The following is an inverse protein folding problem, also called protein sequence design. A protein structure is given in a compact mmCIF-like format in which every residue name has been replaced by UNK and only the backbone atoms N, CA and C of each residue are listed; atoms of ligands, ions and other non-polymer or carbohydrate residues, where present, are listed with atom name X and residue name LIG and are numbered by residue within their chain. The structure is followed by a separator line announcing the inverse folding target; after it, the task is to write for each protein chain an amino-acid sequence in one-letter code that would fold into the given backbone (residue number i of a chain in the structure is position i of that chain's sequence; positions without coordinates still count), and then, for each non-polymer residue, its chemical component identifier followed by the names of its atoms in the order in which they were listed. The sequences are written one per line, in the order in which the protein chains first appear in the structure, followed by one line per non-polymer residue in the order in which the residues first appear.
data_IF_367893114217
#
_entry.id   IF_367893114217
#
_cell.length_a   1.000
_cell.length_b   1.000
_cell.length_c   1.000
_cell.angle_alpha   90.00
_cell.angle_beta   90.00
_cell.angle_gamma   90.00
#
_symmetry.space_group_name_H-M   'P 1'
#
loop_
_entity.id
_entity.type
_entity.pdbx_description
1 polymer ?
#
# COMPACT_ATOMS: atom_id res chain seq x y z
N UNK A 1 1.78 8.81 -17.50
CA UNK A 1 0.69 7.47 -18.23
C UNK A 1 0.52 6.77 -16.87
N UNK A 2 -0.50 6.19 -16.21
CA UNK A 2 0.07 5.11 -14.97
C UNK A 2 -0.70 3.69 -15.24
N UNK A 3 -0.73 3.24 -16.93
CA UNK A 3 -0.62 2.12 -17.30
C UNK A 3 0.91 1.54 -17.87
N UNK A 4 1.56 0.58 -17.30
CA UNK A 4 2.43 -0.31 -18.04
C UNK A 4 1.60 -1.70 -17.98
N UNK A 5 1.71 -2.50 -18.94
CA UNK A 5 1.78 -4.02 -18.98
C UNK A 5 2.60 -4.83 -18.58
N UNK A 6 4.18 -3.96 -17.90
CA UNK A 6 4.87 -4.48 -17.22
C UNK A 6 5.47 -5.21 -16.11
N UNK A 7 5.15 -6.37 -16.14
CA UNK A 7 5.08 -6.91 -14.34
C UNK A 7 6.62 -6.96 -13.35
N UNK A 8 7.51 -6.76 -13.65
CA UNK A 8 8.69 -6.10 -13.24
C UNK A 8 8.14 -5.60 -12.21
N UNK A 9 8.98 -5.66 -11.34
CA UNK A 9 8.96 -5.26 -9.75
C UNK A 9 9.13 -3.80 -9.99
N UNK A 10 8.54 -2.66 -9.46
CA UNK A 10 8.62 -1.09 -9.39
C UNK A 10 9.79 -0.71 -8.23
N UNK A 11 10.70 0.50 -8.03
CA UNK A 11 11.34 0.77 -7.83
C UNK A 11 12.52 0.26 -7.95
N UNK A 12 13.41 0.46 -6.55
CA UNK A 12 14.93 -0.21 -6.67
C UNK A 12 15.91 0.56 -6.16
N UNK A 13 17.19 0.56 -6.29
CA UNK A 13 18.27 1.09 -5.48
C UNK A 13 17.87 2.82 -5.59
N UNK A 14 17.85 3.51 -4.28
CA UNK A 14 17.45 4.85 -3.94
C UNK A 14 16.31 5.62 -4.62
N UNK A 15 15.67 4.40 -5.21
CA UNK A 15 13.65 4.49 -5.49
C UNK A 15 13.00 5.06 -4.41
N UNK A 16 12.20 5.36 -4.50
CA UNK A 16 11.03 5.48 -2.99
C UNK A 16 9.90 4.80 -3.79
N UNK A 17 8.95 4.04 -2.61
CA UNK A 17 7.74 3.22 -3.05
C UNK A 17 6.56 3.48 -2.24
N UNK A 18 5.76 4.41 -2.33
CA UNK A 18 4.72 4.80 -1.40
C UNK A 18 3.51 3.81 -1.29
N UNK A 19 3.27 2.99 -0.19
CA UNK A 19 2.26 2.07 -0.05
C UNK A 19 0.78 2.58 0.84
N UNK A 20 0.10 2.58 0.69
CA UNK A 20 -1.57 3.32 0.93
C UNK A 20 -2.99 2.36 0.61
N UNK A 21 -3.75 2.12 1.88
CA UNK A 21 -4.66 1.65 1.61
C UNK A 21 -6.09 2.72 1.65
N UNK A 22 -6.37 3.13 0.22
CA UNK A 22 -7.73 3.65 0.31
C UNK A 22 -9.18 2.83 0.49
N UNK A 23 -9.99 3.24 1.71
CA UNK A 23 -11.35 2.75 1.53
C UNK A 23 -12.78 3.44 1.07
N UNK A 24 -13.17 2.62 -0.37
CA UNK A 24 -14.36 3.46 -0.69
C UNK A 24 -15.40 2.60 -0.76
N UNK A 25 -16.60 3.59 -0.98
CA UNK A 25 -17.91 3.22 -1.21
C UNK A 25 -18.47 1.93 0.08
N UNK A 26 -19.26 1.40 -0.48
CA UNK A 26 -19.77 0.33 0.60
C UNK A 26 -19.54 -1.06 -0.17
N UNK A 27 -19.42 -2.15 0.70
CA UNK A 27 -19.58 -3.76 -0.28
C UNK A 27 -20.60 -3.64 -0.18
N UNK A 28 -21.28 -4.39 -1.45
CA UNK A 28 -22.67 -5.32 -1.53
C UNK A 28 -23.37 -6.15 -0.67
N UNK A 29 -24.48 -5.47 0.77
CA UNK A 29 -24.85 -7.02 1.11
C UNK A 29 -24.05 -6.77 2.18
N UNK A 30 -23.01 -6.18 2.79
CA UNK A 30 -22.75 -5.64 4.08
C UNK A 30 -22.89 -4.24 5.01
N UNK A 31 -23.77 -4.56 5.94
CA UNK A 31 -24.00 -4.01 7.08
C UNK A 31 -23.20 -2.68 7.23
N UNK A 32 -23.44 -1.72 7.31
CA UNK A 32 -22.61 -0.15 7.77
C UNK A 32 -22.34 -0.42 9.16
N UNK A 33 -21.39 -0.35 9.32
CA UNK A 33 -20.23 -0.41 10.73
C UNK A 33 -20.51 0.62 11.40
N UNK A 34 -20.18 0.87 12.58
CA UNK A 34 -20.75 2.23 13.55
C UNK A 34 -19.13 2.88 13.51
N UNK A 35 -17.81 2.00 13.26
CA UNK A 35 -16.73 2.38 13.79
C UNK A 35 -16.06 1.04 12.74
N UNK A 36 -14.76 1.40 11.94
CA UNK A 36 -13.62 1.05 11.01
C UNK A 36 -14.21 1.01 9.52
N UNK A 37 -13.65 0.34 8.81
CA UNK A 37 -13.53 0.54 7.33
C UNK A 37 -14.00 -1.19 6.52
N UNK A 38 -14.92 -2.56 7.21
CA UNK A 38 -14.18 -3.61 6.87
C UNK A 38 -15.67 -3.56 6.38
N UNK A 39 -16.72 -2.64 6.15
CA UNK A 39 -17.78 -2.51 5.25
C UNK A 39 -17.69 -1.62 4.25
N UNK A 40 -16.28 -1.09 3.58
CA UNK A 40 -16.16 -0.48 2.65
C UNK A 40 -15.09 -1.45 1.99
N UNK A 41 -14.96 -0.95 0.40
CA UNK A 41 -14.18 -1.70 -0.36
C UNK A 41 -12.59 -1.09 -0.28
N UNK A 42 -11.66 -2.29 0.01
CA UNK A 42 -10.45 -1.66 0.01
C UNK A 42 -9.82 -1.86 -0.98
N UNK A 43 -9.02 -0.54 -1.39
CA UNK A 43 -7.51 -0.34 -2.69
C UNK A 43 -6.40 -0.29 -1.83
N UNK A 44 -5.25 -1.23 -2.13
CA UNK A 44 -4.42 -0.74 -1.96
C UNK A 44 -3.38 -0.11 -3.73
N UNK A 45 -2.72 0.95 -2.87
CA UNK A 45 -1.88 1.66 -3.90
C UNK A 45 -0.47 1.58 -3.73
N UNK A 46 0.11 1.13 -4.73
CA UNK A 46 1.77 1.46 -4.65
C UNK A 46 2.24 2.09 -5.87
N UNK A 47 2.83 3.31 -5.24
CA UNK A 47 3.21 4.25 -5.94
C UNK A 47 4.53 4.82 -6.06
N UNK A 48 5.41 4.53 -7.22
CA UNK A 48 6.97 4.87 -7.36
C UNK A 48 6.80 6.40 -7.39
N UNK A 49 7.66 7.11 -6.65
CA UNK A 49 8.02 8.76 -7.08
C UNK A 49 8.30 9.00 -8.03
N UNK A 50 7.23 9.85 -9.00
CA UNK A 50 7.61 10.30 -10.53
C UNK A 50 7.84 8.94 -11.29
N UNK A 51 6.98 7.91 -10.59
CA UNK A 51 7.18 7.02 -11.81
C UNK A 51 5.40 6.27 -11.92
N UNK A 52 5.63 4.96 -12.17
CA UNK A 52 4.01 4.37 -12.10
C UNK A 52 3.42 4.35 -10.57
N UNK A 53 2.22 3.71 -10.77
CA UNK A 53 1.51 3.26 -9.85
C UNK A 53 0.24 1.68 -9.98
N UNK A 54 0.02 1.29 -9.27
CA UNK A 54 -0.41 0.00 -9.14
C UNK A 54 -1.44 -0.02 -8.30
N UNK A 55 -2.85 -0.45 -8.71
CA UNK A 55 -3.78 -0.66 -7.18
C UNK A 55 -4.53 -1.77 -7.49
N UNK A 56 -4.82 -2.08 -6.73
CA UNK A 56 -5.30 -3.75 -6.01
C UNK A 56 -6.36 -3.43 -5.34
N UNK A 57 -7.52 -3.86 -5.73
CA UNK A 57 -8.81 -4.29 -4.79
C UNK A 57 -8.63 -5.48 -4.01
N UNK A 58 -8.29 -5.31 -2.42
CA UNK A 58 -8.32 -6.34 -1.88
C UNK A 58 -9.20 -6.21 -0.80
N UNK A 59 -9.98 -7.77 -0.22
CA UNK A 59 -10.66 -8.08 0.86
C UNK A 59 -10.41 -7.06 2.28
N UNK A 60 -9.14 -7.16 2.36
CA UNK A 60 -8.72 -6.72 3.80
C UNK A 60 -7.33 -6.03 3.78
N UNK A 61 -7.09 -4.86 4.48
CA UNK A 61 -5.79 -4.47 4.47
C UNK A 61 -5.00 -5.31 6.04
N UNK A 62 -4.93 -6.50 5.33
CA UNK A 62 -4.48 -7.44 6.70
C UNK A 62 -3.06 -8.05 6.16
N UNK A 63 -1.90 -8.06 7.05
CA UNK A 63 -0.49 -8.41 6.45
C UNK A 63 -0.63 -9.43 5.38
N UNK A 64 -1.24 -10.37 6.00
CA UNK A 64 -1.73 -11.52 4.76
C UNK A 64 -1.85 -11.07 3.41
N UNK A 65 -2.91 -10.11 3.44
CA UNK A 65 -3.36 -9.87 1.83
C UNK A 65 -1.92 -8.90 1.57
N UNK A 66 -1.30 -7.84 2.15
CA UNK A 66 -0.20 -6.79 1.85
C UNK A 66 0.16 -7.07 1.84
N UNK A 67 1.51 -8.24 2.54
CA UNK A 67 2.44 -9.07 2.05
C UNK A 67 2.76 -9.62 0.82
N UNK A 68 1.96 -10.20 0.30
CA UNK A 68 2.12 -10.83 -0.88
C UNK A 68 2.41 -9.84 -1.89
N UNK A 69 1.49 -8.98 -1.80
CA UNK A 69 1.03 -7.85 -3.30
C UNK A 69 2.57 -7.39 -3.17
N UNK A 70 3.01 -6.70 -2.12
CA UNK A 70 3.93 -5.62 -2.17
C UNK A 70 5.24 -6.77 -2.46
N UNK A 71 5.82 -7.89 -2.37
CA UNK A 71 6.99 -8.63 -2.15
C UNK A 71 6.84 -8.80 -3.75
N UNK A 72 6.04 -9.32 -4.70
CA UNK A 72 5.86 -9.27 -5.72
C UNK A 72 6.09 -8.09 -6.52
N UNK A 73 5.32 -6.97 -6.12
CA UNK A 73 5.66 -5.54 -7.17
C UNK A 73 6.89 -4.92 -6.75
N UNK A 74 7.43 -4.72 -5.50
CA UNK A 74 8.75 -3.85 -5.33
C UNK A 74 9.81 -4.69 -5.19
N UNK A 75 10.89 -3.94 -5.80
CA UNK A 75 12.25 -4.40 -5.50
C UNK A 75 12.64 -4.33 -4.32
N UNK A 76 13.63 -5.38 -3.34
CA UNK A 76 14.04 -5.07 -1.78
C UNK A 76 14.94 -3.85 -1.55
N UNK A 77 15.50 -3.78 -2.78
CA UNK A 77 16.90 -2.18 -2.33
C UNK A 77 15.88 -1.06 -2.66
N UNK A 78 14.40 -0.49 -2.75
CA UNK A 78 13.47 0.60 -2.29
C UNK A 78 13.35 1.08 -1.23
N UNK A 79 13.39 2.33 -1.06
CA UNK A 79 12.79 2.79 0.33
C UNK A 79 11.52 2.62 0.10
N UNK A 80 11.28 2.07 1.10
CA UNK A 80 9.35 1.62 1.28
C UNK A 80 9.26 2.72 1.95
N UNK A 81 8.18 3.69 1.53
CA UNK A 81 7.05 4.61 2.31
C UNK A 81 6.13 4.33 2.93
N UNK A 82 5.16 4.17 4.04
CA UNK A 82 3.89 3.98 3.98
C UNK A 82 3.14 4.73 5.28
N UNK A 83 2.01 4.54 5.45
CA UNK A 83 1.54 5.20 6.74
C UNK A 83 1.84 4.67 8.23
N UNK A 84 1.02 4.77 8.91
CA UNK A 84 1.64 4.05 10.46
C UNK A 84 0.71 3.07 10.92
N UNK A 85 0.04 2.32 9.62
CA UNK A 85 -0.94 1.22 10.13
C UNK A 85 0.22 0.44 10.35
N UNK A 86 -0.07 -0.45 11.49
CA UNK A 86 0.26 -1.76 12.01
C UNK A 86 0.51 -2.77 11.14
N UNK A 87 -0.12 -2.48 9.89
CA UNK A 87 0.43 -3.54 8.76
C UNK A 87 1.28 -3.89 8.61
N UNK A 88 2.18 -2.26 8.18
CA UNK A 88 2.96 -2.54 7.66
C UNK A 88 4.61 -2.49 8.44
N UNK A 89 4.70 -2.69 9.42
CA UNK A 89 6.04 -2.97 10.88
C UNK A 89 5.99 -4.40 10.32
N UNK A 90 5.39 -5.14 9.99
CA UNK A 90 5.87 -6.14 9.44
C UNK A 90 6.40 -6.29 8.14
N UNK A 91 6.47 -5.49 7.81
CA UNK A 91 6.64 -5.63 6.10
C UNK A 91 7.91 -4.66 5.70
N UNK A 92 8.38 -3.80 6.32
CA UNK A 92 8.79 -2.47 6.22
C UNK A 92 10.12 -2.86 6.42
N UNK A 93 10.20 -4.06 7.08
CA UNK A 93 12.04 -4.48 7.48
C UNK A 93 12.73 -5.20 6.24
N UNK A 94 11.84 -5.40 5.61
CA UNK A 94 12.40 -6.63 4.34
C UNK A 94 12.84 -5.45 3.44
N UNK A 95 13.14 -4.32 3.38
CA UNK A 95 13.43 -3.38 2.01
C UNK A 95 14.61 -2.29 2.80
N UNK A 96 15.35 -1.53 2.04
CA UNK A 96 15.96 -1.05 2.33
C UNK A 96 16.01 -0.05 2.97
N UNK A 97 15.25 0.52 3.30
CA UNK A 97 15.14 1.72 4.37
C UNK A 97 13.32 1.98 4.22
N UNK A 98 12.59 2.20 5.38
CA UNK A 98 11.70 2.11 6.07
C UNK A 98 11.26 3.69 6.30
N UNK A 99 10.26 4.17 5.88
CA UNK A 99 9.88 5.81 5.94
C UNK A 99 8.51 5.69 6.77
N UNK A 100 7.49 6.30 7.24
CA UNK A 100 6.71 6.36 7.74
C UNK A 100 6.04 7.94 7.27
N UNK A 101 4.88 7.86 7.10
CA UNK A 101 4.15 8.93 7.43
C UNK A 101 3.54 9.36 8.36
N UNK A 102 3.46 9.99 9.16
CA UNK A 102 2.64 10.78 10.60
C UNK A 102 0.94 11.31 9.69
N UNK A 103 -0.23 10.63 9.78
CA UNK A 103 -0.94 11.50 9.32
C UNK A 103 -1.35 12.35 10.58
N UNK A 104 -1.14 11.73 11.59
CA UNK A 104 -2.01 12.44 13.10
C UNK A 104 -0.78 13.68 13.24
N UNK A 105 0.42 14.47 12.65
CA UNK A 105 1.20 15.69 12.56
C UNK A 105 0.92 16.05 11.55
N UNK A 106 0.15 16.30 10.40
CA UNK A 106 0.19 16.70 9.25
C UNK A 106 1.23 16.79 8.39
N UNK A 107 1.83 15.62 8.33
CA UNK A 107 3.27 15.23 7.20
C UNK A 107 2.40 14.23 6.50
N UNK A 108 2.49 14.97 4.97
CA UNK A 108 1.90 14.66 3.65
C UNK A 108 3.06 14.75 2.51
#
# INVERSE_FOLDING_TARGET
AMRSDDFTPMGGNGKFVEVDETYIGRLVGVPKQRTGAAHKNTVLTLVERGGIARSFHIDSASVARVLPIVNANIHKESVFMSDEARVYDNIGPEFAAHGKINHGREEY
#
